data_IF_519047940116
#
_entry.id   IF_519047940116
#
_cell.length_a   1.000
_cell.length_b   1.000
_cell.length_c   1.000
_cell.angle_alpha   90.00
_cell.angle_beta   90.00
_cell.angle_gamma   90.00
#
_symmetry.space_group_name_H-M   'P 1'
#
loop_
_entity.id
_entity.type
_entity.pdbx_description
1 polymer ?
#
# COMPACT_ATOMS: atom_id res chain seq x y z
N UNK A 1 -16.34 6.62 3.51
CA UNK A 1 -16.17 6.67 5.15
C UNK A 1 -14.91 5.69 5.03
N UNK A 2 -13.67 5.66 5.07
CA UNK A 2 -12.89 4.51 5.32
C UNK A 2 -11.42 4.86 5.56
N UNK A 3 -11.41 6.05 6.99
CA UNK A 3 -10.04 6.43 7.03
C UNK A 3 -9.99 6.47 8.60
N UNK A 4 -10.09 5.00 8.41
CA UNK A 4 -8.92 4.19 9.71
C UNK A 4 -8.64 2.84 9.37
N UNK A 5 -7.62 2.88 8.42
CA UNK A 5 -6.81 1.69 8.30
C UNK A 5 -5.45 2.40 8.60
N UNK A 6 -5.29 1.02 9.83
CA UNK A 6 -4.17 1.90 10.43
C UNK A 6 -3.08 1.89 9.92
N UNK A 7 -2.12 2.95 10.26
CA UNK A 7 -1.26 3.83 9.16
C UNK A 7 -0.14 3.08 9.90
N UNK A 8 0.20 2.64 11.03
CA UNK A 8 1.18 1.80 11.61
C UNK A 8 1.85 0.45 10.60
N UNK A 9 2.91 0.17 10.62
CA UNK A 9 3.62 -0.90 10.16
C UNK A 9 3.19 -2.26 10.69
N UNK A 10 2.66 -3.31 9.60
CA UNK A 10 2.48 -4.18 10.36
C UNK A 10 3.52 -5.73 10.09
N UNK A 11 3.49 -6.45 11.20
CA UNK A 11 3.92 -7.64 11.55
C UNK A 11 4.37 -8.87 10.22
N UNK A 12 3.48 -9.24 9.70
CA UNK A 12 3.50 -9.62 8.50
C UNK A 12 2.48 -8.72 7.01
N UNK A 13 3.39 -8.31 6.14
CA UNK A 13 3.08 -8.19 4.70
C UNK A 13 3.23 -8.99 3.63
N UNK A 14 2.16 -9.61 3.04
CA UNK A 14 2.35 -10.68 2.20
C UNK A 14 1.71 -10.05 0.58
N UNK A 15 2.12 -10.34 -0.69
CA UNK A 15 1.78 -9.78 -1.68
C UNK A 15 0.05 -9.07 -1.82
N UNK A 16 -0.60 -10.07 -1.86
CA UNK A 16 -1.81 -9.95 -1.96
C UNK A 16 -2.34 -8.53 -0.65
N UNK A 17 -2.11 -8.66 0.47
CA UNK A 17 -2.45 -7.92 1.60
C UNK A 17 -1.10 -6.26 1.21
N UNK A 18 -0.52 -6.16 0.05
CA UNK A 18 -0.07 -5.42 0.16
C UNK A 18 -0.77 -4.58 -1.11
N UNK A 19 -1.35 -5.47 -1.94
CA UNK A 19 -2.36 -4.63 -3.21
C UNK A 19 -3.31 -3.91 -2.29
N UNK A 20 -3.68 -4.52 -1.37
CA UNK A 20 -5.57 -3.95 -0.97
C UNK A 20 -4.65 -2.69 0.06
N UNK A 21 -3.23 -3.05 0.41
CA UNK A 21 -3.53 -1.29 1.46
C UNK A 21 -3.33 -0.73 0.57
N UNK A 22 -2.49 -0.56 -0.65
CA UNK A 22 -2.03 0.47 -1.85
C UNK A 22 -3.51 0.93 -2.18
N UNK A 23 -4.49 -0.20 -2.46
CA UNK A 23 -5.82 0.62 -3.31
C UNK A 23 -6.62 1.69 -2.21
N UNK A 24 -6.77 1.17 -0.97
CA UNK A 24 -7.28 1.46 0.39
C UNK A 24 -6.59 2.97 0.69
N UNK A 25 -5.00 2.67 0.67
CA UNK A 25 -4.40 4.20 1.32
C UNK A 25 -4.04 5.02 -0.65
N UNK A 26 -4.23 4.68 -1.37
CA UNK A 26 -4.20 5.40 -2.59
C UNK A 26 -4.73 6.74 -2.34
N UNK A 27 -5.98 7.20 -1.54
CA UNK A 27 -6.36 8.66 -1.23
C UNK A 27 -5.58 8.94 0.55
N UNK A 28 -4.52 8.32 0.83
CA UNK A 28 -4.52 8.36 2.33
C UNK A 28 -3.87 9.93 2.40
N UNK A 29 -4.39 10.95 3.29
CA UNK A 29 -3.73 12.38 3.44
C UNK A 29 -2.42 12.41 4.05
N UNK A 30 -1.90 10.95 4.87
CA UNK A 30 -0.81 11.22 5.48
C UNK A 30 0.54 11.21 4.38
N UNK A 31 0.93 12.36 4.11
CA UNK A 31 2.48 12.45 3.33
C UNK A 31 3.05 11.57 3.34
N UNK A 32 3.97 10.73 4.50
CA UNK A 32 4.42 9.56 4.76
C UNK A 32 3.40 8.38 5.76
N UNK A 33 2.72 7.61 4.79
CA UNK A 33 2.27 6.69 5.91
C UNK A 33 3.01 5.20 5.73
N UNK A 34 3.87 4.95 7.16
CA UNK A 34 4.39 3.97 7.05
C UNK A 34 4.18 2.70 6.67
N UNK A 35 2.48 2.16 6.71
CA UNK A 35 2.19 0.74 5.84
C UNK A 35 1.97 0.45 4.55
N UNK A 36 1.49 2.01 3.86
CA UNK A 36 2.22 2.29 2.59
C UNK A 36 3.19 1.99 2.28
N UNK A 37 4.37 2.36 3.07
CA UNK A 37 5.64 2.20 2.56
C UNK A 37 6.09 1.07 2.60
N UNK A 38 5.63 0.53 3.76
CA UNK A 38 5.73 -1.14 3.65
C UNK A 38 4.95 -2.15 2.39
N UNK A 39 3.77 -1.44 2.48
CA UNK A 39 2.95 -2.33 1.38
C UNK A 39 4.24 -2.07 -0.28
N UNK A 40 4.55 -0.58 -0.41
CA UNK A 40 5.26 -0.80 -1.46
C UNK A 40 6.71 -1.35 -1.66
N UNK A 41 7.51 -1.41 -0.71
CA UNK A 41 8.69 -2.10 -0.34
C UNK A 41 8.48 -3.60 -1.02
N UNK A 42 7.89 -3.95 -0.03
CA UNK A 42 7.00 -5.76 -0.18
C UNK A 42 6.70 -5.64 -2.05
N UNK A 43 6.05 -5.08 -2.30
CA UNK A 43 5.49 -5.50 -3.69
C UNK A 43 6.92 -5.26 -4.51
N UNK A 44 7.77 -4.35 -4.55
CA UNK A 44 9.08 -3.79 -5.41
C UNK A 44 9.62 -5.17 -5.07
N UNK A 45 10.44 -5.52 -3.95
CA UNK A 45 10.94 -6.86 -3.45
C UNK A 45 10.11 -7.82 -4.48
N UNK A 46 8.73 -8.07 -4.17
CA UNK A 46 8.51 -9.32 -5.53
C UNK A 46 8.14 -9.34 -6.83
N UNK A 47 8.78 -8.26 -7.35
CA UNK A 47 8.82 -7.34 -8.69
C UNK A 47 7.18 -7.50 -9.35
N UNK A 48 6.33 -7.11 -8.23
CA UNK A 48 5.13 -7.12 -8.75
C UNK A 48 4.38 -5.70 -8.16
N UNK A 49 5.29 -4.45 -8.01
CA UNK A 49 4.63 -3.58 -8.58
C UNK A 49 4.88 -2.85 -9.60
N UNK A 50 3.64 -2.66 -10.00
CA UNK A 50 3.13 -2.23 -10.91
C UNK A 50 2.35 -1.33 -10.77
N UNK A 51 3.21 0.54 -11.58
CA UNK A 51 2.12 1.69 -11.68
C UNK A 51 1.12 1.02 -12.44
N UNK A 52 0.08 1.38 -11.93
CA UNK A 52 -1.45 1.78 -12.96
C UNK A 52 -1.06 2.25 -13.93
N UNK A 53 -0.40 1.96 -14.94
CA UNK A 53 -0.42 2.77 -15.88
C UNK A 53 -1.90 2.88 -17.05
N UNK A 54 -2.31 2.29 -16.69
CA UNK A 54 -4.26 2.32 -17.02
C UNK A 54 -5.33 2.90 -17.31
N UNK A 55 -5.32 3.82 -16.01
CA UNK A 55 -6.20 4.92 -15.79
C UNK A 55 -6.40 5.89 -17.03
N UNK A 56 -6.85 5.60 -17.91
CA UNK A 56 -7.44 6.76 -19.09
C UNK A 56 -8.57 7.75 -18.25
#
# INVERSE_FOLDING_TARGET
MYGVMNHDRVPVMTVNFAHAIMQVHIDCAFCICPVKQQAKLRLIEANRFVPDSHRA
#
